data_IF_639476371216
#
_entry.id   IF_639476371216
#
_cell.length_a   1.000
_cell.length_b   1.000
_cell.length_c   1.000
_cell.angle_alpha   90.00
_cell.angle_beta   90.00
_cell.angle_gamma   90.00
#
_symmetry.space_group_name_H-M   'P 1'
#
loop_
_entity.id
_entity.type
_entity.pdbx_description
1 polymer ?
#
# COMPACT_ATOMS: atom_id res chain seq x y z
N UNK A 1 -22.83 9.71 -21.49
CA UNK A 1 -21.41 10.32 -21.31
C UNK A 1 -20.59 10.37 -20.66
N UNK A 2 -21.44 11.55 -19.70
CA UNK A 2 -20.56 11.56 -18.22
C UNK A 2 -20.34 10.68 -17.35
N UNK A 3 -20.95 9.73 -16.46
CA UNK A 3 -20.81 8.66 -16.05
C UNK A 3 -19.99 7.84 -16.58
N UNK A 4 -19.77 7.22 -17.62
CA UNK A 4 -18.84 6.34 -18.61
C UNK A 4 -17.20 7.10 -18.03
N UNK A 5 -17.00 8.23 -17.90
CA UNK A 5 -15.55 9.18 -17.89
C UNK A 5 -15.77 9.14 -16.34
N UNK A 6 -16.52 8.70 -15.53
CA UNK A 6 -15.95 9.17 -13.80
C UNK A 6 -15.62 7.84 -13.75
N UNK A 7 -16.68 6.47 -14.53
CA UNK A 7 -16.26 4.80 -13.99
C UNK A 7 -14.59 4.59 -14.51
N UNK A 8 -14.65 5.15 -15.68
CA UNK A 8 -13.17 4.70 -16.05
C UNK A 8 -11.94 6.12 -15.41
N UNK A 9 -12.31 7.01 -14.77
CA UNK A 9 -11.03 7.98 -14.35
C UNK A 9 -11.09 7.34 -12.43
N UNK A 10 -12.33 6.57 -12.14
CA UNK A 10 -12.14 6.03 -10.53
C UNK A 10 -11.26 4.52 -11.02
N UNK A 11 -11.83 4.10 -11.67
CA UNK A 11 -11.06 2.67 -12.08
C UNK A 11 -8.95 3.07 -12.23
N UNK A 12 -8.89 3.81 -12.90
CA UNK A 12 -7.59 4.31 -13.47
C UNK A 12 -7.11 4.96 -11.85
N UNK A 13 -7.45 5.52 -11.29
CA UNK A 13 -7.54 6.44 -10.22
C UNK A 13 -6.78 4.85 -9.01
N UNK A 14 -7.75 3.87 -8.78
CA UNK A 14 -7.78 2.63 -7.93
C UNK A 14 -6.54 1.97 -8.53
N UNK A 15 -5.72 1.91 -9.69
CA UNK A 15 -5.20 0.91 -10.66
C UNK A 15 -3.65 1.66 -9.71
N UNK A 16 -3.89 2.74 -10.67
CA UNK A 16 -2.87 4.16 -10.22
C UNK A 16 -2.11 3.64 -8.64
N UNK A 17 -3.15 3.59 -7.59
CA UNK A 17 -2.90 4.09 -6.24
C UNK A 17 -2.45 2.49 -5.92
N UNK A 18 -2.94 1.44 -6.32
CA UNK A 18 -2.65 0.38 -5.66
C UNK A 18 -0.94 0.01 -6.42
N UNK A 19 -0.46 0.37 -7.84
CA UNK A 19 0.47 0.50 -8.51
C UNK A 19 1.45 1.23 -7.30
N UNK A 20 1.10 2.01 -7.10
CA UNK A 20 2.13 3.17 -6.07
C UNK A 20 2.16 2.11 -4.93
N UNK A 21 1.53 1.82 -3.96
CA UNK A 21 1.18 1.11 -3.05
C UNK A 21 2.27 -0.44 -3.13
N UNK A 22 2.32 -1.20 -3.96
CA UNK A 22 3.08 -2.35 -4.21
C UNK A 22 4.64 -1.57 -4.75
N UNK A 23 4.69 -0.31 -5.32
CA UNK A 23 6.11 -0.43 -5.81
C UNK A 23 7.36 0.05 -4.55
N UNK A 24 7.24 0.00 -3.42
CA UNK A 24 8.44 -0.34 -2.22
C UNK A 24 8.72 -1.83 -2.47
N UNK A 25 7.84 -2.48 -2.82
CA UNK A 25 8.26 -4.38 -2.56
C UNK A 25 9.08 -4.37 -3.75
N UNK A 26 8.56 -3.81 -5.39
CA UNK A 26 9.26 -3.72 -6.24
C UNK A 26 10.50 -3.02 -6.24
N UNK A 27 11.39 -2.11 -5.61
CA UNK A 27 12.16 -1.44 -5.45
C UNK A 27 13.11 -2.44 -4.61
N UNK A 28 12.23 -3.19 -3.88
CA UNK A 28 13.32 -3.35 -2.43
C UNK A 28 13.54 -5.10 -3.82
N UNK A 29 12.84 -5.42 -3.86
CA UNK A 29 13.12 -7.09 -5.40
C UNK A 29 14.03 -6.63 -6.27
N UNK A 30 13.50 -5.82 -6.75
CA UNK A 30 14.86 -5.15 -8.06
C UNK A 30 16.10 -4.90 -7.61
N UNK A 31 16.25 -4.33 -6.34
CA UNK A 31 18.08 -3.68 -5.95
C UNK A 31 18.65 -4.67 -5.92
N UNK A 32 20.18 -4.34 -6.47
CA UNK A 32 21.16 -5.57 -6.20
C UNK A 32 22.13 -5.26 -5.11
N UNK A 33 21.70 -3.85 -4.55
CA UNK A 33 22.74 -3.53 -3.42
C UNK A 33 22.43 -4.78 -1.86
N UNK A 34 20.99 -5.20 -1.96
CA UNK A 34 20.54 -5.64 -0.70
C UNK A 34 20.52 -7.48 -0.78
N UNK A 35 21.17 -8.21 0.23
CA UNK A 35 21.05 -9.76 -0.03
C UNK A 35 19.59 -10.19 0.34
N UNK A 36 20.04 -11.84 0.15
CA UNK A 36 18.45 -12.42 0.44
C UNK A 36 17.87 -12.16 1.71
N UNK A 37 19.05 -12.53 2.73
CA UNK A 37 17.95 -12.03 4.33
C UNK A 37 17.70 -10.62 4.36
N UNK A 38 18.69 -10.09 4.10
CA UNK A 38 18.45 -8.48 4.25
C UNK A 38 17.10 -7.95 3.22
N UNK A 39 17.08 -8.62 2.13
CA UNK A 39 15.96 -7.86 1.01
C UNK A 39 14.33 -8.63 2.11
N UNK A 40 14.98 -9.77 2.55
CA UNK A 40 13.67 -10.50 3.64
C UNK A 40 13.14 -9.65 4.60
N UNK A 41 13.81 -8.96 5.27
CA UNK A 41 13.56 -8.14 6.67
C UNK A 41 13.22 -6.46 5.93
N UNK A 42 13.71 -6.62 4.97
CA UNK A 42 13.26 -4.87 4.03
C UNK A 42 11.74 -5.53 3.60
N UNK A 43 11.86 -6.01 2.97
CA UNK A 43 9.76 -6.67 2.72
C UNK A 43 9.35 -6.81 3.97
N UNK A 44 9.64 -7.46 5.29
CA UNK A 44 8.55 -7.72 6.53
C UNK A 44 8.43 -6.34 7.36
N UNK A 45 9.56 -5.19 6.69
CA UNK A 45 9.16 -3.70 7.50
C UNK A 45 8.32 -3.11 6.99
N UNK A 46 8.64 -3.27 5.15
CA UNK A 46 7.29 -2.69 4.33
C UNK A 46 6.21 -3.09 4.49
N UNK A 47 5.80 -4.38 4.76
CA UNK A 47 4.45 -5.18 5.15
C UNK A 47 3.88 -4.86 6.45
N UNK A 48 4.88 -4.78 7.38
CA UNK A 48 4.23 -4.53 8.48
C UNK A 48 3.71 -3.20 8.53
N UNK A 49 4.78 -1.77 8.03
CA UNK A 49 4.29 -0.41 7.98
C UNK A 49 3.11 -0.11 7.05
N UNK A 50 2.89 -0.32 6.27
CA UNK A 50 1.79 -0.49 5.31
C UNK A 50 0.55 -0.97 6.01
N UNK A 51 0.55 -2.37 6.19
CA UNK A 51 -0.34 -3.01 7.23
C UNK A 51 -0.84 -2.73 8.36
N UNK A 52 -0.40 -2.30 9.20
CA UNK A 52 -0.42 -2.08 10.56
C UNK A 52 -0.71 -0.82 10.48
N UNK A 53 -1.03 0.06 9.95
CA UNK A 53 -1.19 1.55 9.95
C UNK A 53 -2.93 0.98 10.04
N UNK A 54 -4.09 0.39 9.61
CA UNK A 54 -4.84 -0.16 9.48
C UNK A 54 -5.06 -0.63 10.98
N UNK A 55 -4.22 -1.35 11.31
CA UNK A 55 -4.62 -1.50 12.98
C UNK A 55 -4.45 -0.89 13.88
N UNK A 56 -3.87 0.49 13.60
CA UNK A 56 -3.63 0.90 14.48
C UNK A 56 -5.27 2.24 14.31
N UNK A 57 -5.41 2.21 13.02
CA UNK A 57 -6.78 3.04 12.80
C UNK A 57 -8.04 2.39 13.33
N UNK A 58 -8.01 0.54 13.39
CA UNK A 58 -9.14 0.33 14.17
C UNK A 58 -8.87 0.03 15.60
N UNK A 59 -7.64 0.39 16.54
CA UNK A 59 -7.37 0.75 17.71
C UNK A 59 -7.76 1.71 18.47
N UNK A 60 -7.34 2.69 17.55
CA UNK A 60 -7.64 4.50 17.70
C UNK A 60 -8.84 5.10 17.42
N UNK A 61 -9.65 4.27 16.42
CA UNK A 61 -10.69 5.00 15.86
C UNK A 61 -11.89 4.58 16.89
N UNK A 62 -12.67 5.85 17.26
CA UNK A 62 -13.63 6.09 18.23
C UNK A 62 -14.48 5.11 17.99
N UNK A 63 -14.93 4.11 18.99
CA UNK A 63 -15.84 3.41 18.98
C UNK A 63 -17.63 3.86 18.58
N UNK A 64 -17.62 4.96 19.54
CA UNK A 64 -18.50 5.80 19.73
C UNK A 64 -18.22 7.30 19.32
N UNK A 65 -19.05 7.79 18.67
CA UNK A 65 -19.33 9.37 18.67
C UNK A 65 -19.76 10.09 19.73
N UNK A 66 -18.29 10.42 20.69
CA UNK A 66 -19.34 11.29 22.14
C UNK A 66 -20.34 12.02 21.60
#
# INVERSE_FOLDING_TARGET
>A
MKALIVEVLGIGGLLCGLIIWLLPFFIIISDNKTTGREKLAWLMAVIFISWFAWIFYLLLAPIRKA
#
